data_IF_798580743334
#
_entry.id   IF_798580743334
#
_cell.length_a   1.000
_cell.length_b   1.000
_cell.length_c   1.000
_cell.angle_alpha   90.00
_cell.angle_beta   90.00
_cell.angle_gamma   90.00
#
_symmetry.space_group_name_H-M   'P 1'
#
loop_
_entity.id
_entity.type
_entity.pdbx_description
1 polymer ?
#
# COMPACT_ATOMS: atom_id res chain seq x y z
N UNK A 1 14.98 -26.76 -12.89
CA UNK A 1 14.80 -27.34 -11.62
C UNK A 1 13.02 -26.82 -11.04
N UNK A 2 12.72 -28.48 -10.94
CA UNK A 2 10.95 -28.16 -10.78
C UNK A 2 10.87 -27.89 -9.17
N UNK A 3 12.13 -27.70 -8.52
CA UNK A 3 11.71 -27.50 -6.90
C UNK A 3 12.54 -26.34 -6.62
N UNK A 4 13.12 -26.01 -7.77
CA UNK A 4 13.46 -23.86 -7.35
C UNK A 4 12.14 -23.17 -6.45
N UNK A 5 12.20 -22.89 -5.92
CA UNK A 5 10.92 -21.97 -5.29
C UNK A 5 10.94 -20.80 -5.94
N UNK A 6 9.56 -20.39 -6.56
CA UNK A 6 9.46 -19.06 -7.48
C UNK A 6 9.56 -17.80 -6.44
N UNK A 7 10.32 -17.05 -7.62
CA UNK A 7 10.92 -15.66 -7.23
C UNK A 7 9.50 -15.10 -6.70
N UNK A 8 9.69 -14.00 -5.64
CA UNK A 8 8.56 -13.12 -5.21
C UNK A 8 7.63 -12.59 -6.40
N UNK A 9 8.39 -11.79 -7.96
CA UNK A 9 7.63 -11.19 -8.48
C UNK A 9 6.65 -12.70 -9.25
N UNK A 10 7.09 -14.18 -9.42
CA UNK A 10 5.95 -14.67 -10.06
C UNK A 10 4.80 -15.27 -8.95
N UNK A 11 5.33 -15.40 -7.56
CA UNK A 11 4.16 -15.23 -6.58
C UNK A 11 3.42 -14.36 -6.72
N UNK A 12 3.59 -13.12 -6.85
CA UNK A 12 2.71 -12.04 -7.08
C UNK A 12 1.77 -12.20 -8.14
N UNK A 13 2.76 -12.74 -9.19
CA UNK A 13 1.99 -12.31 -10.52
C UNK A 13 0.87 -13.75 -10.37
N UNK A 14 0.73 -14.10 -9.34
CA UNK A 14 -0.16 -15.94 -9.28
C UNK A 14 -1.57 -15.36 -9.34
N UNK A 15 -2.75 -15.80 -9.77
CA UNK A 15 -3.97 -15.75 -9.55
C UNK A 15 -4.45 -15.47 -8.22
N UNK A 16 -4.16 -16.00 -7.10
CA UNK A 16 -4.33 -16.38 -5.94
C UNK A 16 -3.81 -14.96 -5.13
N UNK A 17 -2.41 -14.27 -5.57
CA UNK A 17 -2.01 -13.27 -4.58
C UNK A 17 -2.90 -12.15 -5.24
N UNK A 18 -3.43 -12.27 -6.67
CA UNK A 18 -3.92 -11.05 -7.26
C UNK A 18 -5.24 -10.95 -6.92
N UNK A 19 -6.30 -11.90 -6.21
CA UNK A 19 -7.66 -11.84 -5.31
C UNK A 19 -7.34 -11.49 -4.09
N UNK A 20 -6.17 -11.80 -3.48
CA UNK A 20 -5.77 -11.47 -2.34
C UNK A 20 -5.51 -9.87 -2.04
N UNK A 21 -4.91 -9.52 -3.51
CA UNK A 21 -4.38 -7.98 -3.12
C UNK A 21 -5.26 -6.97 -3.53
N UNK A 22 -6.20 -7.32 -4.25
CA UNK A 22 -7.64 -6.55 -4.37
C UNK A 22 -8.16 -6.73 -3.07
N UNK A 23 -8.68 -7.35 -1.81
CA UNK A 23 -9.26 -7.00 -0.86
C UNK A 23 -9.00 -6.25 0.38
N UNK A 24 -7.04 -6.19 -0.07
CA UNK A 24 -6.14 -5.45 0.43
C UNK A 24 -6.35 -4.15 0.08
N UNK A 25 -6.62 -3.70 -1.05
CA UNK A 25 -6.59 -2.29 -1.78
C UNK A 25 -8.15 -1.89 -1.80
N UNK A 26 -9.29 -2.74 -1.58
CA UNK A 26 -10.69 -2.07 -2.23
C UNK A 26 -10.96 -1.66 -1.19
N UNK A 27 -10.78 -1.63 0.07
CA UNK A 27 -11.62 -0.74 1.21
C UNK A 27 -11.10 0.71 1.52
N UNK A 28 -9.51 1.06 0.34
CA UNK A 28 -8.94 2.36 0.61
C UNK A 28 -9.95 3.33 -0.31
N UNK A 29 -10.75 2.58 -1.45
CA UNK A 29 -11.50 3.86 -2.70
C UNK A 29 -10.67 4.55 -2.88
N UNK A 30 -10.98 6.11 -2.72
CA UNK A 30 -10.13 7.06 -3.33
C UNK A 30 -8.63 7.54 -2.60
N UNK A 31 -9.16 7.26 -1.05
CA UNK A 31 -7.34 7.15 -0.68
C UNK A 31 -6.20 5.97 -0.99
N UNK A 32 -6.67 5.05 -1.81
CA UNK A 32 -5.73 4.02 -2.52
C UNK A 32 -4.52 5.39 -3.40
N UNK A 33 -4.89 6.07 -4.21
CA UNK A 33 -3.97 6.88 -4.53
C UNK A 33 -3.01 7.91 -2.82
N UNK A 34 -3.36 8.40 -2.42
CA UNK A 34 -2.50 8.94 -1.31
C UNK A 34 -1.53 7.65 -0.62
N UNK A 35 -2.37 6.54 -0.38
CA UNK A 35 -1.36 5.40 0.30
C UNK A 35 -0.41 4.97 -0.82
N UNK A 36 -1.00 4.86 -2.10
CA UNK A 36 0.25 4.64 -3.16
C UNK A 36 0.97 5.49 -3.20
N UNK A 37 1.11 6.68 -3.02
CA UNK A 37 2.38 7.73 -3.62
C UNK A 37 2.93 7.74 -2.11
N UNK A 38 2.63 7.49 -0.72
CA UNK A 38 3.42 7.10 0.31
C UNK A 38 3.96 6.50 0.71
N UNK A 39 3.69 4.91 -0.42
CA UNK A 39 4.27 3.85 0.10
C UNK A 39 5.51 3.92 -0.97
N UNK A 40 5.06 4.40 -1.91
CA UNK A 40 6.39 5.24 -3.20
C UNK A 40 7.31 5.77 -2.57
N UNK A 41 7.54 6.67 -1.71
CA UNK A 41 8.02 7.87 -0.68
C UNK A 41 8.17 6.96 0.55
N UNK A 42 8.63 5.67 0.70
CA UNK A 42 9.56 4.65 1.55
C UNK A 42 8.34 4.91 2.90
N UNK A 43 6.89 5.17 3.24
CA UNK A 43 6.39 5.59 4.01
C UNK A 43 6.73 6.81 5.08
N UNK A 44 7.35 7.82 4.02
CA UNK A 44 7.71 9.00 4.46
C UNK A 44 6.53 9.81 4.30
N UNK A 45 6.03 10.79 5.78
CA UNK A 45 5.17 11.63 5.18
C UNK A 45 5.44 13.23 4.31
N UNK A 46 6.98 13.73 4.92
CA UNK A 46 7.57 14.70 4.16
C UNK A 46 7.34 14.53 2.72
N UNK A 47 8.64 13.62 2.34
CA UNK A 47 8.46 13.06 1.04
C UNK A 47 7.05 12.92 0.30
N UNK A 48 5.99 12.49 0.88
CA UNK A 48 4.68 12.26 0.27
C UNK A 48 3.75 13.30 0.26
N UNK A 49 4.04 14.58 0.92
CA UNK A 49 3.82 15.67 1.28
C UNK A 49 4.00 16.45 -0.38
N UNK A 50 5.47 16.51 -0.18
CA UNK A 50 6.72 17.05 -1.54
C UNK A 50 5.72 16.48 -2.96
N UNK A 51 5.45 15.42 -2.89
CA UNK A 51 4.87 14.45 -3.99
C UNK A 51 3.52 14.56 -4.72
N UNK A 52 2.87 15.11 -3.58
CA UNK A 52 1.76 15.33 -3.67
C UNK A 52 1.22 16.47 -4.28
N UNK A 53 2.18 17.73 -3.78
CA UNK A 53 2.05 19.15 -3.18
C UNK A 53 0.82 19.38 -2.33
N UNK A 54 0.81 18.84 -0.70
CA UNK A 54 0.05 19.00 -0.12
C UNK A 54 1.02 19.06 1.45
N UNK A 55 0.34 20.15 2.39
CA UNK A 55 0.86 20.04 3.67
C UNK A 55 0.98 19.19 4.36
N UNK A 56 2.25 18.73 5.44
CA UNK A 56 2.22 17.53 6.23
C UNK A 56 1.27 17.18 6.66
N UNK A 57 0.52 18.28 7.76
CA UNK A 57 -0.99 17.81 8.17
C UNK A 57 -2.41 17.05 7.03
N UNK A 58 -2.00 17.59 5.89
CA UNK A 58 -3.16 17.39 4.98
C UNK A 58 -2.43 15.69 4.42
N UNK A 59 -1.18 15.69 4.67
CA UNK A 59 -1.13 14.04 4.27
C UNK A 59 -1.51 13.28 5.88
N UNK A 60 -1.25 13.56 6.57
CA UNK A 60 -1.59 13.19 7.77
C UNK A 60 -3.11 12.42 7.71
N UNK A 61 -4.09 13.59 7.63
CA UNK A 61 -5.41 13.31 7.79
C UNK A 61 -5.94 12.57 6.45
N UNK A 62 -5.09 12.33 5.40
CA UNK A 62 -5.86 11.48 4.38
C UNK A 62 -5.05 10.19 4.97
N UNK A 63 -4.00 10.14 4.94
CA UNK A 63 -3.17 8.75 5.50
C UNK A 63 -4.60 8.10 7.17
N UNK A 64 -4.71 8.82 8.28
CA UNK A 64 -5.83 8.82 9.14
C UNK A 64 -6.83 8.18 8.42
N UNK A 65 -7.71 8.89 7.83
CA UNK A 65 -8.43 8.73 6.94
C UNK A 65 -8.63 7.04 6.01
N UNK A 66 -7.85 6.46 5.44
CA UNK A 66 -6.90 5.37 4.74
C UNK A 66 -7.09 4.10 6.33
N UNK A 67 -6.77 4.54 7.07
CA UNK A 67 -6.69 3.48 8.76
C UNK A 67 -8.16 3.58 8.64
N UNK A 68 -8.87 4.35 9.26
CA UNK A 68 -10.50 4.12 9.16
C UNK A 68 -11.12 3.67 8.49
N UNK A 69 -10.94 3.61 7.14
CA UNK A 69 -11.46 3.04 6.09
C UNK A 69 -10.65 1.33 6.32
N UNK A 70 -9.47 1.03 6.33
CA UNK A 70 -8.82 -0.41 6.64
C UNK A 70 -9.01 -1.13 8.20
N UNK A 71 -9.79 0.10 9.01
CA UNK A 71 -9.48 -0.55 10.28
C UNK A 71 -8.16 -1.13 10.99
N UNK A 72 -7.20 -0.26 10.22
CA UNK A 72 -5.83 -0.93 10.74
C UNK A 72 -4.75 0.25 10.79
N UNK A 73 -3.87 0.00 11.22
CA UNK A 73 -3.11 1.46 11.16
C UNK A 73 -2.19 1.26 10.15
N UNK A 74 -1.49 2.25 9.39
CA UNK A 74 -1.12 2.80 8.50
C UNK A 74 0.50 3.52 9.56
N UNK A 75 -0.25 4.56 10.32
CA UNK A 75 1.09 5.67 11.21
C UNK A 75 1.98 4.99 12.10
N UNK A 76 1.04 3.85 12.97
CA UNK A 76 1.67 3.57 13.84
C UNK A 76 1.63 1.94 13.94
N UNK A 77 2.67 1.51 14.83
CA UNK A 77 3.03 -0.19 14.70
C UNK A 77 1.50 -1.28 15.70
N UNK A 78 1.52 -2.12 15.62
CA UNK A 78 1.46 -2.75 13.92
C UNK A 78 0.84 -2.08 12.61
N UNK A 79 1.83 -1.99 11.42
CA UNK A 79 1.32 -0.91 10.83
C UNK A 79 0.73 -2.22 9.23
N UNK A 80 0.05 -2.24 8.74
CA UNK A 80 -0.23 -2.78 7.67
C UNK A 80 0.23 -2.27 6.10
N UNK A 81 1.41 -0.92 6.40
CA UNK A 81 2.05 -1.12 5.36
C UNK A 81 2.80 -2.21 4.15
N UNK A 82 3.34 -3.11 5.02
CA UNK A 82 4.17 -4.37 4.17
C UNK A 82 2.83 -5.16 3.28
N UNK A 83 1.97 -5.20 3.90
CA UNK A 83 0.80 -5.91 3.54
C UNK A 83 0.78 -5.24 2.16
N UNK A 84 0.01 -4.23 2.12
CA UNK A 84 -0.37 -3.07 1.44
C UNK A 84 0.80 -3.05 0.10
N UNK A 85 2.25 -2.56 0.42
CA UNK A 85 3.12 -2.82 -0.77
C UNK A 85 3.14 -4.13 -1.50
N UNK A 86 3.03 -5.07 -0.96
CA UNK A 86 2.72 -6.99 -1.62
C UNK A 86 1.62 -6.64 -2.05
N UNK A 87 0.51 -6.48 -1.90
CA UNK A 87 -0.90 -6.14 -2.66
C UNK A 87 -1.26 -5.36 -4.02
N UNK A 88 -0.14 -4.12 -3.71
CA UNK A 88 0.04 -3.22 -4.51
C UNK A 88 0.41 -3.63 -5.71
N UNK A 89 2.18 -3.93 -5.34
CA UNK A 89 2.91 -4.55 -6.19
C UNK A 89 2.51 -5.66 -7.19
N UNK A 90 1.67 -6.36 -6.38
CA UNK A 90 0.83 -7.40 -7.09
C UNK A 90 -0.15 -7.30 -7.85
N UNK A 91 -1.01 -6.17 -7.96
CA UNK A 91 -2.04 -5.34 -8.84
C UNK A 91 -0.92 -4.41 -9.98
N UNK A 92 0.40 -4.06 -10.01
CA UNK A 92 0.84 -3.54 -10.63
C UNK A 92 1.05 -2.75 -10.60
N UNK A 93 0.79 -1.74 -9.43
CA UNK A 93 0.51 -0.44 -9.10
C UNK A 93 1.53 0.47 -8.37
N UNK A 94 2.32 -0.80 -7.75
CA UNK A 94 4.02 0.07 -7.45
C UNK A 94 5.07 -0.90 -7.62
#
# INVERSE_FOLDING_TARGET
DPDRPAGLPALLAAPAARTWARTQVDPLGDAAGTVRAWLRADARVPATADSLGLSLPGVRKRLIRAEELLGRSLLHAPSAKYELWLAMRSLGEL
#
